data_IF_724440327663
#
_entry.id   IF_724440327663
#
_cell.length_a   1.000
_cell.length_b   1.000
_cell.length_c   1.000
_cell.angle_alpha   90.00
_cell.angle_beta   90.00
_cell.angle_gamma   90.00
#
_symmetry.space_group_name_H-M   'P 1'
#
loop_
_entity.id
_entity.type
_entity.pdbx_description
1 polymer ?
#
# COMPACT_ATOMS: atom_id res chain seq x y z
N UNK A 1 58.28 -16.33 -26.18
CA UNK A 1 58.27 -17.41 -27.36
C UNK A 1 56.99 -17.58 -28.20
N UNK A 2 57.30 -16.31 -29.42
CA UNK A 2 56.73 -17.58 -30.89
C UNK A 2 55.43 -17.78 -30.85
N UNK A 3 54.49 -17.13 -31.78
CA UNK A 3 54.54 -16.18 -33.18
C UNK A 3 52.79 -15.77 -33.08
N UNK A 4 52.36 -14.27 -33.32
CA UNK A 4 52.35 -13.82 -34.67
C UNK A 4 51.58 -14.99 -35.92
N UNK A 5 50.30 -14.84 -35.84
CA UNK A 5 50.24 -14.82 -37.38
C UNK A 5 49.08 -13.98 -37.82
N UNK A 6 49.22 -12.60 -38.63
CA UNK A 6 48.63 -11.79 -39.26
C UNK A 6 47.87 -12.59 -40.53
N UNK A 7 46.57 -12.76 -40.73
CA UNK A 7 46.33 -12.88 -42.56
C UNK A 7 44.90 -12.29 -42.39
N UNK A 8 45.21 -10.89 -43.59
CA UNK A 8 44.20 -10.16 -44.10
C UNK A 8 43.68 -10.68 -45.45
N UNK A 9 43.07 -9.75 -45.79
CA UNK A 9 42.28 -9.97 -46.96
C UNK A 9 40.45 -9.78 -47.36
N UNK A 10 39.65 -9.52 -47.73
CA UNK A 10 39.74 -7.96 -49.28
C UNK A 10 38.21 -7.84 -49.21
N UNK A 11 38.17 -6.67 -49.45
CA UNK A 11 36.87 -5.93 -50.31
C UNK A 11 36.23 -6.75 -51.31
N UNK A 12 34.99 -6.39 -51.20
CA UNK A 12 34.29 -5.92 -52.72
C UNK A 12 32.96 -4.94 -51.97
N UNK A 13 33.19 -3.67 -52.21
CA UNK A 13 32.76 -2.08 -52.33
C UNK A 13 31.98 -2.65 -53.52
N UNK A 14 30.50 -2.25 -53.42
CA UNK A 14 29.37 -2.35 -54.70
C UNK A 14 28.93 -1.03 -54.52
N UNK A 15 29.32 0.01 -55.00
CA UNK A 15 28.79 1.32 -55.43
C UNK A 15 26.90 1.16 -56.28
N UNK A 16 26.22 1.60 -55.92
CA UNK A 16 25.21 1.90 -56.49
C UNK A 16 24.99 3.57 -56.16
N UNK A 17 24.73 4.25 -57.54
CA UNK A 17 24.35 5.74 -57.31
C UNK A 17 23.04 5.67 -57.80
N UNK A 18 22.48 6.29 -57.15
CA UNK A 18 21.00 7.01 -57.81
C UNK A 18 20.39 7.70 -56.59
N UNK A 19 20.33 9.04 -57.35
CA UNK A 19 19.66 10.50 -57.14
C UNK A 19 19.09 11.09 -55.85
N UNK A 20 19.83 12.11 -55.83
CA UNK A 20 19.31 12.98 -54.78
C UNK A 20 17.86 13.74 -55.23
N UNK A 21 17.11 13.65 -54.28
CA UNK A 21 16.07 14.25 -54.23
C UNK A 21 15.84 15.10 -52.36
N UNK A 22 16.15 16.27 -52.37
CA UNK A 22 16.05 16.97 -51.09
C UNK A 22 14.57 16.57 -50.66
N UNK A 23 14.21 16.19 -49.01
CA UNK A 23 13.29 16.59 -48.34
C UNK A 23 13.59 16.54 -47.19
N UNK A 24 13.52 17.96 -46.69
CA UNK A 24 13.02 18.06 -45.24
C UNK A 24 13.12 17.61 -44.01
N UNK A 25 13.99 18.25 -43.01
CA UNK A 25 13.86 17.22 -41.52
C UNK A 25 12.60 17.50 -41.21
N UNK A 26 11.71 16.55 -41.44
CA UNK A 26 10.86 15.94 -40.08
C UNK A 26 11.06 15.12 -39.11
N UNK A 27 11.02 16.10 -37.79
CA UNK A 27 11.59 15.51 -36.50
C UNK A 27 10.17 14.39 -36.35
N UNK A 28 10.86 12.62 -36.60
CA UNK A 28 10.43 12.13 -35.75
C UNK A 28 9.82 11.92 -34.71
N UNK A 29 9.05 12.36 -33.89
CA UNK A 29 8.59 12.54 -32.44
C UNK A 29 7.95 11.02 -32.44
N UNK A 30 8.95 10.18 -31.52
CA UNK A 30 8.96 8.72 -31.12
C UNK A 30 7.47 9.20 -30.28
N UNK A 31 6.47 8.26 -31.07
CA UNK A 31 5.39 8.11 -30.25
C UNK A 31 5.35 7.37 -29.14
N UNK A 32 5.62 7.78 -27.99
CA UNK A 32 5.20 6.72 -26.75
C UNK A 32 4.10 6.57 -26.54
N UNK A 33 3.66 5.07 -27.07
CA UNK A 33 2.70 4.39 -26.44
C UNK A 33 2.50 4.28 -25.25
N UNK A 34 1.99 4.97 -24.49
CA UNK A 34 1.52 5.18 -22.86
C UNK A 34 0.76 3.75 -23.15
N UNK A 35 1.22 3.07 -22.86
CA UNK A 35 0.69 1.66 -22.18
C UNK A 35 -0.63 2.20 -21.41
N UNK A 36 -1.83 2.09 -21.75
CA UNK A 36 -3.54 2.59 -20.79
C UNK A 36 -3.12 1.28 -20.03
N UNK A 37 -2.65 1.76 -18.63
CA UNK A 37 -3.26 1.35 -17.37
C UNK A 37 -4.53 1.16 -17.66
N UNK A 38 -5.25 0.24 -17.77
CA UNK A 38 -6.65 -0.45 -17.46
C UNK A 38 -6.81 -0.75 -15.92
N UNK A 39 -5.89 -0.23 -14.67
CA UNK A 39 -6.24 -1.03 -13.16
C UNK A 39 -7.57 0.09 -12.85
N UNK A 40 -7.76 -1.01 -12.21
CA UNK A 40 -9.14 -0.03 -11.49
C UNK A 40 -8.49 1.09 -10.68
N UNK A 41 -9.16 2.04 -10.90
CA UNK A 41 -8.51 3.64 -10.51
C UNK A 41 -8.56 3.04 -8.60
N UNK A 42 -7.33 3.68 -7.68
CA UNK A 42 -7.40 3.41 -6.39
C UNK A 42 -8.72 4.35 -5.71
N UNK A 43 -9.35 3.87 -5.00
CA UNK A 43 -10.82 5.02 -4.81
C UNK A 43 -10.22 5.54 -3.30
N UNK A 44 -8.75 5.12 -3.12
CA UNK A 44 -8.40 6.05 -1.31
C UNK A 44 -7.96 7.27 -2.04
N UNK A 45 -8.64 8.73 -1.28
CA UNK A 45 -7.88 9.68 -1.21
C UNK A 45 -7.36 10.04 -0.28
N UNK A 46 -6.02 10.71 -0.87
CA UNK A 46 -4.75 10.90 0.37
C UNK A 46 -5.40 12.28 1.09
N UNK A 47 -5.26 12.66 2.62
CA UNK A 47 -5.12 14.34 3.33
C UNK A 47 -4.50 14.01 4.47
N UNK A 48 -4.76 14.85 4.82
CA UNK A 48 -3.50 15.47 5.49
C UNK A 48 -3.93 15.45 7.07
N UNK A 49 -5.30 15.31 7.13
CA UNK A 49 -5.88 15.38 8.78
C UNK A 49 -6.83 13.74 8.70
N UNK A 50 -7.25 13.80 9.84
CA UNK A 50 -8.54 12.67 10.45
C UNK A 50 -9.65 13.55 10.26
N UNK A 51 -9.93 14.47 10.34
CA UNK A 51 -11.06 15.69 9.99
C UNK A 51 -11.55 15.82 8.32
N UNK A 52 -10.44 15.95 7.92
CA UNK A 52 -10.31 15.69 5.91
C UNK A 52 -11.02 14.42 5.70
N UNK A 53 -10.61 13.44 6.33
CA UNK A 53 -10.95 11.90 5.93
C UNK A 53 -12.37 11.75 6.80
N UNK A 54 -12.76 12.02 7.76
CA UNK A 54 -13.99 12.24 8.11
C UNK A 54 -14.76 12.57 7.40
N UNK A 55 -14.66 14.34 6.03
CA UNK A 55 -15.61 14.77 5.34
C UNK A 55 -15.61 14.23 4.30
N UNK A 56 -14.70 13.27 3.85
CA UNK A 56 -14.96 12.14 2.59
C UNK A 56 -15.99 11.08 3.38
N UNK A 57 -15.43 10.39 4.04
CA UNK A 57 -16.17 9.08 4.42
C UNK A 57 -17.25 9.23 4.99
N UNK A 58 -17.98 10.92 5.37
CA UNK A 58 -18.93 10.54 5.99
C UNK A 58 -19.00 10.01 7.39
N UNK A 59 -18.03 10.09 8.05
CA UNK A 59 -17.77 10.19 9.53
C UNK A 59 -16.24 9.92 9.95
N UNK A 60 -16.48 10.02 11.68
CA UNK A 60 -15.45 9.89 12.41
C UNK A 60 -14.76 9.01 12.26
N UNK A 61 -13.16 8.91 12.18
CA UNK A 61 -12.55 7.78 13.26
C UNK A 61 -11.75 9.30 14.00
N UNK A 62 -11.60 8.41 15.74
CA UNK A 62 -10.69 8.93 16.47
C UNK A 62 -8.97 7.44 16.59
N UNK A 63 -8.17 7.88 16.36
CA UNK A 63 -7.28 7.20 16.29
C UNK A 63 -5.60 7.28 16.72
N UNK A 64 -4.90 7.09 17.40
CA UNK A 64 -3.56 7.88 17.57
C UNK A 64 -2.62 8.17 16.63
N UNK A 65 -2.18 9.53 16.91
CA UNK A 65 -1.41 10.11 16.28
C UNK A 65 -0.21 9.77 16.01
N UNK A 66 0.52 8.79 17.05
CA UNK A 66 1.19 8.36 16.69
C UNK A 66 1.64 6.72 17.32
N UNK A 67 2.40 5.77 17.46
CA UNK A 67 2.53 4.42 17.89
C UNK A 67 3.54 4.00 18.14
N UNK A 68 4.42 4.27 18.70
CA UNK A 68 5.71 3.41 19.11
C UNK A 68 6.84 4.97 18.51
N UNK A 69 7.58 3.92 17.40
CA UNK A 69 8.43 4.25 16.69
C UNK A 69 7.65 4.62 15.39
N UNK A 70 6.74 4.42 15.45
CA UNK A 70 5.51 4.69 13.85
C UNK A 70 4.91 6.12 14.14
N UNK A 71 5.95 6.91 13.96
CA UNK A 71 5.25 8.41 13.88
C UNK A 71 5.10 9.12 12.64
N UNK A 72 5.09 8.96 11.64
CA UNK A 72 4.35 8.90 10.35
C UNK A 72 3.12 8.61 9.25
N UNK A 73 2.65 9.34 9.40
CA UNK A 73 1.46 8.88 9.24
C UNK A 73 0.56 9.30 7.65
N UNK A 74 0.27 8.17 6.88
CA UNK A 74 -0.48 8.37 5.60
C UNK A 74 -2.25 8.14 6.00
N UNK A 75 -2.82 9.20 6.15
CA UNK A 75 -4.42 9.05 6.40
C UNK A 75 -5.01 9.34 4.82
N UNK A 76 -5.96 8.51 4.95
CA UNK A 76 -6.60 8.02 3.25
C UNK A 76 -8.09 7.99 3.54
N UNK A 77 -8.73 8.19 2.49
CA UNK A 77 -10.19 7.51 2.64
C UNK A 77 -10.82 7.59 1.31
N UNK A 78 -12.37 6.64 1.56
CA UNK A 78 -12.86 6.32 0.56
C UNK A 78 -14.46 7.33 0.99
N UNK A 79 -14.91 7.61 -0.12
CA UNK A 79 -16.12 8.34 -0.02
C UNK A 79 -17.19 7.51 0.71
N UNK A 80 -17.66 8.02 1.17
CA UNK A 80 -19.11 7.31 2.26
C UNK A 80 -19.11 5.81 2.76
N UNK A 81 -17.75 5.35 2.58
CA UNK A 81 -17.21 4.20 3.10
C UNK A 81 -16.00 3.97 4.03
N UNK A 82 -15.13 4.49 4.06
CA UNK A 82 -13.61 3.89 4.35
C UNK A 82 -12.62 5.09 5.15
N UNK A 83 -12.43 4.78 6.24
CA UNK A 83 -11.03 5.67 6.42
C UNK A 83 -10.23 4.79 7.29
N UNK A 84 -8.88 4.98 6.72
CA UNK A 84 -7.87 3.99 6.51
C UNK A 84 -6.38 5.16 7.36
N UNK A 85 -5.82 4.95 8.38
CA UNK A 85 -4.60 5.20 8.79
C UNK A 85 -3.39 4.40 8.97
N UNK A 86 -2.25 4.66 8.37
CA UNK A 86 -1.01 3.54 7.98
C UNK A 86 -0.07 4.37 9.15
N UNK A 87 0.53 3.41 9.76
CA UNK A 87 1.54 4.25 10.62
C UNK A 87 2.92 3.46 9.85
N UNK A 88 3.74 4.62 9.75
CA UNK A 88 5.06 4.40 9.27
C UNK A 88 6.42 4.40 10.42
N UNK A 89 7.57 4.41 9.80
CA UNK A 89 8.35 4.48 10.32
C UNK A 89 9.14 5.90 9.77
N UNK A 90 10.14 6.70 10.98
CA UNK A 90 9.68 8.48 10.31
C UNK A 90 10.67 8.55 9.13
N UNK A 91 11.06 7.71 8.21
CA UNK A 91 12.00 7.28 6.89
C UNK A 91 10.92 6.74 5.99
N UNK A 92 9.36 6.13 6.08
CA UNK A 92 7.89 6.13 5.71
C UNK A 92 9.32 4.53 4.80
N UNK A 93 9.70 3.70 5.10
CA UNK A 93 9.84 2.80 4.50
C UNK A 93 9.44 1.59 5.27
N UNK A 94 9.22 1.67 6.29
CA UNK A 94 8.51 0.18 6.85
C UNK A 94 6.82 0.55 7.25
N UNK A 95 5.94 -0.20 6.99
CA UNK A 95 4.52 0.03 7.99
C UNK A 95 4.51 -1.14 9.12
N UNK A 96 4.07 -0.14 10.32
CA UNK A 96 4.27 -1.13 11.46
C UNK A 96 2.93 -1.53 11.51
N UNK A 97 1.63 -0.77 11.64
CA UNK A 97 0.44 -1.45 11.76
C UNK A 97 -0.58 -0.30 10.94
N UNK A 98 -1.56 -0.94 10.71
CA UNK A 98 -2.74 0.15 9.86
C UNK A 98 -4.07 0.23 10.80
N UNK A 99 -4.76 0.77 11.13
CA UNK A 99 -6.14 0.97 11.07
C UNK A 99 -6.94 1.34 10.22
N UNK A 100 -8.02 0.48 10.18
CA UNK A 100 -9.44 0.99 9.49
C UNK A 100 -10.62 1.33 10.17
N UNK A 101 -11.55 1.85 9.71
CA UNK A 101 -12.97 1.89 9.65
C UNK A 101 -13.88 2.12 8.86
N UNK A 102 -15.29 1.22 8.63
CA UNK A 102 -15.80 1.51 7.36
C UNK A 102 -16.91 1.05 7.74
N UNK A 103 -18.16 1.75 6.69
CA UNK A 103 -19.47 1.01 7.21
C UNK A 103 -19.87 -0.27 6.61
N UNK A 104 -20.70 -0.91 7.48
CA UNK A 104 -21.01 -2.17 7.43
C UNK A 104 -20.44 -2.79 8.47
N UNK A 105 -20.43 -4.41 8.56
CA UNK A 105 -20.16 -5.61 9.55
C UNK A 105 -19.22 -6.26 8.48
N UNK A 106 -18.81 -6.08 7.83
CA UNK A 106 -17.93 -7.10 7.13
C UNK A 106 -16.39 -6.95 7.88
N UNK A 107 -15.56 -8.15 7.17
CA UNK A 107 -14.31 -8.25 7.62
C UNK A 107 -13.38 -7.28 7.14
N UNK A 108 -13.01 -6.13 7.51
CA UNK A 108 -12.71 -4.91 5.92
C UNK A 108 -11.00 -4.99 6.43
N UNK A 109 -10.06 -5.97 7.38
CA UNK A 109 -8.98 -5.81 7.21
C UNK A 109 -8.35 -6.17 5.95
N UNK A 110 -9.01 -7.04 4.90
CA UNK A 110 -8.37 -7.17 3.45
C UNK A 110 -7.26 -8.14 3.50
N UNK A 111 -6.97 -9.01 4.58
CA UNK A 111 -6.08 -10.21 5.09
C UNK A 111 -6.82 -11.27 4.78
N UNK A 112 -5.85 -12.36 3.47
CA UNK A 112 -6.21 -13.70 3.16
C UNK A 112 -5.25 -14.62 3.58
N UNK A 113 -4.33 -14.28 4.69
CA UNK A 113 -3.30 -15.09 5.30
C UNK A 113 -4.23 -16.30 6.03
N UNK A 114 -3.58 -17.21 6.42
CA UNK A 114 -3.88 -18.11 7.55
C UNK A 114 -3.03 -17.90 8.68
N UNK A 115 -3.64 -18.08 9.70
CA UNK A 115 -2.42 -18.25 11.20
C UNK A 115 -2.74 -19.44 12.26
N UNK A 116 -2.16 -19.95 12.58
CA UNK A 116 -2.23 -20.43 13.76
C UNK A 116 -3.04 -20.42 14.68
N UNK A 117 -3.06 -18.90 15.29
CA UNK A 117 -4.10 -18.82 16.30
C UNK A 117 -4.90 -18.00 15.51
N UNK A 118 -6.24 -18.62 15.85
CA UNK A 118 -7.76 -17.45 15.80
C UNK A 118 -8.55 -17.58 17.53
N UNK A 119 -8.53 -16.46 18.15
CA UNK A 119 -9.20 -16.23 18.83
C UNK A 119 -9.86 -14.88 19.28
N UNK A 120 -11.60 -15.15 19.63
CA UNK A 120 -12.51 -14.05 20.29
C UNK A 120 -12.31 -13.55 21.66
N UNK A 121 -11.65 -12.59 21.49
CA UNK A 121 -11.32 -11.45 23.05
C UNK A 121 -12.56 -10.88 23.37
N UNK A 122 -12.75 -10.23 24.66
CA UNK A 122 -13.28 -9.26 24.86
C UNK A 122 -12.42 -7.91 25.02
N UNK A 123 -13.34 -6.63 24.80
CA UNK A 123 -12.01 -5.41 25.08
C UNK A 123 -13.17 -4.46 25.44
N UNK A 124 -13.78 -4.59 27.04
CA UNK A 124 -14.56 -3.71 27.27
C UNK A 124 -15.90 -4.43 26.67
N UNK A 125 -16.59 -3.88 26.27
CA UNK A 125 -17.84 -4.31 25.80
C UNK A 125 -17.61 -4.90 24.20
N UNK A 126 -16.69 -4.38 23.55
CA UNK A 126 -16.31 -5.22 22.18
C UNK A 126 -15.93 -6.82 22.42
N UNK A 127 -16.54 -7.52 21.14
CA UNK A 127 -15.78 -9.06 20.82
C UNK A 127 -15.22 -8.50 19.62
N UNK A 128 -14.32 -8.84 20.10
CA UNK A 128 -12.48 -8.37 19.04
C UNK A 128 -11.83 -10.47 18.16
N UNK A 129 -12.26 -10.33 17.41
CA UNK A 129 -11.27 -11.99 16.61
C UNK A 129 -10.36 -11.17 16.61
N UNK A 130 -9.30 -11.68 16.97
CA UNK A 130 -7.53 -11.54 16.73
C UNK A 130 -6.83 -13.29 16.41
N UNK A 131 -5.99 -12.47 14.76
CA UNK A 131 -5.32 -13.94 14.42
C UNK A 131 -4.00 -13.25 14.52
N UNK A 132 -3.30 -14.12 14.90
CA UNK A 132 -1.83 -14.15 14.48
C UNK A 132 -0.81 -15.34 14.81
N UNK A 133 0.06 -15.59 15.12
CA UNK A 133 1.11 -16.64 15.48
C UNK A 133 2.12 -16.42 16.58
N UNK A 134 2.60 -17.37 16.96
CA UNK A 134 3.59 -17.41 18.51
C UNK A 134 3.27 -16.20 19.53
N UNK A 135 1.83 -16.17 19.69
CA UNK A 135 1.07 -14.53 20.85
C UNK A 135 1.72 -13.51 19.88
N UNK A 136 2.08 -13.40 18.68
CA UNK A 136 1.71 -12.13 18.05
C UNK A 136 0.72 -11.42 17.48
N UNK A 137 -0.38 -10.46 17.51
CA UNK A 137 -1.37 -10.14 16.86
C UNK A 137 -0.66 -9.69 15.61
N UNK A 138 -1.64 -10.62 14.22
CA UNK A 138 -1.07 -9.61 12.81
C UNK A 138 -2.41 -8.82 12.38
N UNK A 139 -4.10 -9.62 13.15
CA UNK A 139 -4.84 -8.79 12.46
C UNK A 139 -5.92 -9.38 14.14
N UNK A 140 -6.25 -7.36 14.11
CA UNK A 140 -7.60 -7.51 15.05
C UNK A 140 -8.61 -7.10 14.66
N UNK A 141 -10.06 -7.99 14.73
CA UNK A 141 -11.18 -6.78 13.97
C UNK A 141 -12.66 -7.06 14.88
N UNK A 142 -13.17 -5.91 14.78
CA UNK A 142 -14.55 -6.20 15.30
C UNK A 142 -15.76 -4.87 15.26
N UNK A 143 -16.74 -4.58 15.37
CA UNK A 143 -17.57 -4.32 14.66
C UNK A 143 -18.51 -3.90 15.97
N UNK A 144 -18.89 -2.93 15.71
CA UNK A 144 -19.91 -1.81 16.76
C UNK A 144 -21.51 -1.84 16.57
N UNK A 145 -21.83 -2.73 15.02
CA UNK A 145 -22.91 -3.25 14.55
C UNK A 145 -23.39 -1.45 13.49
N UNK A 146 -22.70 -0.72 13.46
CA UNK A 146 -22.97 0.10 12.68
C UNK A 146 -21.30 0.25 11.59
N UNK A 147 -20.51 -0.41 12.41
CA UNK A 147 -19.39 0.37 11.67
C UNK A 147 -18.57 -0.75 12.15
N UNK A 148 -17.50 -1.78 10.93
CA UNK A 148 -16.27 -2.61 11.24
C UNK A 148 -15.09 -1.68 11.47
N UNK A 149 -14.46 -2.64 12.23
CA UNK A 149 -12.64 -2.08 12.34
C UNK A 149 -12.05 -2.66 12.25
N UNK A 150 -10.25 -2.79 11.56
CA UNK A 150 -9.29 -3.80 11.72
C UNK A 150 -8.21 -2.75 12.24
N UNK A 151 -7.22 -3.40 12.60
CA UNK A 151 -5.88 -3.47 13.26
C UNK A 151 -5.03 -4.34 12.66
N UNK A 152 -4.28 -3.86 11.42
CA UNK A 152 -3.40 -4.97 10.58
C UNK A 152 -1.74 -4.43 11.28
N UNK A 153 -1.11 -5.36 11.85
CA UNK A 153 -0.08 -5.46 12.21
C UNK A 153 1.20 -5.88 11.47
N UNK A 154 1.99 -4.97 10.67
CA UNK A 154 3.06 -5.53 10.30
C UNK A 154 4.31 -5.56 10.70
N UNK A 155 5.01 -5.15 10.94
CA UNK A 155 6.10 -4.49 11.56
C UNK A 155 6.07 -4.50 12.97
N UNK A 156 5.33 -4.06 13.58
CA UNK A 156 5.21 -3.51 14.84
C UNK A 156 4.21 -5.40 15.69
N UNK A 157 5.36 -5.52 16.90
CA UNK A 157 5.23 -6.74 17.05
C UNK A 157 4.23 -6.36 18.35
N UNK A 158 2.82 -6.55 18.35
CA UNK A 158 2.26 -6.64 19.21
C UNK A 158 1.40 -7.60 19.95
N UNK A 159 1.61 -7.71 21.16
CA UNK A 159 0.83 -9.00 21.77
C UNK A 159 -0.63 -8.49 22.14
N UNK A 160 -1.80 -9.23 22.73
CA UNK A 160 -3.17 -9.00 23.31
C UNK A 160 -3.29 -8.05 24.03
N UNK A 161 -2.58 -8.04 25.07
CA UNK A 161 -2.41 -5.99 25.73
C UNK A 161 -2.07 -5.04 25.08
N UNK A 162 -1.24 -4.93 24.11
CA UNK A 162 -1.27 -3.64 23.11
C UNK A 162 -2.21 -3.64 22.32
N UNK A 163 -2.89 -4.44 21.75
CA UNK A 163 -3.75 -4.37 21.09
C UNK A 163 -5.24 -4.18 21.74
N UNK A 164 -5.30 -4.70 22.83
CA UNK A 164 -6.57 -4.20 23.51
C UNK A 164 -6.71 -2.52 24.12
N UNK A 165 -5.10 -2.00 24.57
CA UNK A 165 -5.00 -1.14 24.50
C UNK A 165 -5.16 -0.30 23.52
N UNK A 166 -4.82 -0.20 22.41
CA UNK A 166 -4.93 0.43 20.70
C UNK A 166 -6.19 0.26 20.73
N UNK A 167 -7.21 -0.92 20.71
CA UNK A 167 -8.49 -0.71 20.68
C UNK A 167 -9.29 0.01 21.78
N UNK A 168 -8.71 0.53 22.58
CA UNK A 168 -9.23 1.60 23.61
C UNK A 168 -9.32 2.82 23.48
N UNK A 169 -8.50 3.27 22.34
CA UNK A 169 -8.17 4.67 21.97
C UNK A 169 -9.13 4.96 20.59
N UNK A 170 -9.46 3.83 19.98
CA UNK A 170 -9.74 3.93 18.26
C UNK A 170 -11.26 4.01 18.57
N UNK A 171 -12.49 5.14 18.18
CA UNK A 171 -14.10 5.26 18.11
C UNK A 171 -14.24 5.77 16.88
#
# INVERSE_FOLDING_TARGET
MKKILLMLLLCLAVVSCGKKDEVTDEVTEASTTQAQDYGVPNPFEIVDTLDEAAKIAGFSLEAPIEYADYNSLVIQAIADDMIEVIYFDAEKTHEGLRIRKAVGTDDISGDYNEYKEENVVKVGELEVTEKGNDGNISIASWTDGTYSYSINVDEALLNADDISNLISNIK
#
